data_IF_344597668427
#
_entry.id   IF_344597668427
#
_cell.length_a   1.000
_cell.length_b   1.000
_cell.length_c   1.000
_cell.angle_alpha   90.00
_cell.angle_beta   90.00
_cell.angle_gamma   90.00
#
_symmetry.space_group_name_H-M   'P 1'
#
loop_
_entity.id
_entity.type
_entity.pdbx_description
1 polymer ?
#
# COMPACT_ATOMS: atom_id res chain seq x y z
N UNK A 1 -1.97 25.59 22.58
CA UNK A 1 -1.26 24.76 21.94
C UNK A 1 0.47 24.88 23.13
N UNK A 2 0.58 23.86 24.25
CA UNK A 2 1.86 23.66 24.63
C UNK A 2 2.43 23.44 24.17
N UNK A 3 3.97 23.93 24.99
CA UNK A 3 5.36 24.52 24.21
C UNK A 3 6.28 22.81 23.73
N UNK A 4 6.05 22.25 22.73
CA UNK A 4 6.98 20.82 22.47
C UNK A 4 8.21 20.90 23.22
N UNK A 5 7.88 20.19 24.04
CA UNK A 5 9.63 19.45 24.76
C UNK A 5 10.11 17.83 24.05
N UNK A 6 11.17 18.17 24.00
CA UNK A 6 12.04 17.00 23.48
C UNK A 6 11.51 15.80 23.98
N UNK A 7 11.21 15.63 25.13
CA UNK A 7 10.93 14.36 25.49
C UNK A 7 9.53 14.21 25.03
N UNK A 8 8.75 14.82 24.72
CA UNK A 8 7.62 14.11 23.80
C UNK A 8 7.85 13.50 22.63
N UNK A 9 8.65 14.46 21.79
CA UNK A 9 9.48 13.58 20.74
C UNK A 9 9.96 11.87 20.87
N UNK A 10 10.64 11.90 21.59
CA UNK A 10 11.22 10.87 22.09
C UNK A 10 10.34 9.78 22.63
N UNK A 11 9.77 9.96 23.25
CA UNK A 11 8.93 9.05 23.57
C UNK A 11 7.71 8.68 22.89
N UNK A 12 7.53 9.41 21.59
CA UNK A 12 6.30 9.57 20.59
C UNK A 12 7.34 8.52 19.40
N UNK A 13 8.55 8.76 19.33
CA UNK A 13 9.44 7.58 18.16
C UNK A 13 9.53 6.75 19.36
N UNK A 14 9.68 6.51 20.24
CA UNK A 14 9.33 4.70 20.91
C UNK A 14 8.68 4.41 20.92
N UNK A 15 7.16 4.90 20.72
CA UNK A 15 6.13 3.87 20.60
C UNK A 15 6.11 3.81 19.38
N UNK A 16 6.69 4.79 18.35
CA UNK A 16 6.68 4.36 16.53
C UNK A 16 7.60 3.20 16.61
N UNK A 17 8.79 3.29 17.19
CA UNK A 17 9.46 1.75 17.03
C UNK A 17 8.74 0.62 17.37
N UNK A 18 8.36 0.53 18.52
CA UNK A 18 7.44 -0.93 19.29
C UNK A 18 6.17 -1.08 18.24
N UNK A 19 5.65 0.11 17.45
CA UNK A 19 4.22 -0.03 16.46
C UNK A 19 5.08 -0.39 15.36
N UNK A 20 5.95 -0.28 14.89
CA UNK A 20 6.37 -0.28 13.91
C UNK A 20 7.06 -1.68 13.93
N UNK A 21 7.36 -2.34 15.06
CA UNK A 21 7.99 -3.76 14.90
C UNK A 21 6.74 -4.88 15.02
N UNK A 22 5.29 -4.56 15.90
CA UNK A 22 4.15 -5.06 15.91
C UNK A 22 3.61 -5.07 14.19
N UNK A 23 3.64 -3.49 13.79
CA UNK A 23 3.49 -3.87 11.81
C UNK A 23 4.49 -4.62 10.74
N UNK A 24 5.59 -4.81 11.63
CA UNK A 24 6.34 -5.62 10.63
C UNK A 24 6.11 -7.48 10.98
N UNK A 25 5.60 -7.22 12.01
CA UNK A 25 5.77 -8.81 12.52
C UNK A 25 4.26 -9.68 11.88
N UNK A 26 2.96 -8.53 12.13
CA UNK A 26 1.82 -9.15 11.79
C UNK A 26 1.76 -9.99 10.17
N UNK A 27 1.89 -8.75 9.45
CA UNK A 27 2.43 -9.65 8.02
C UNK A 27 3.23 -10.70 7.37
N UNK A 28 3.87 -10.54 8.85
CA UNK A 28 5.24 -12.31 7.99
C UNK A 28 4.98 -13.28 8.87
N UNK A 29 3.76 -13.18 10.03
CA UNK A 29 2.87 -14.21 11.01
C UNK A 29 1.67 -14.76 9.72
N UNK A 30 1.74 -14.99 8.62
CA UNK A 30 0.41 -15.68 8.19
C UNK A 30 -0.46 -14.34 7.89
N UNK A 31 -0.39 -13.34 8.01
CA UNK A 31 -1.20 -12.02 7.99
C UNK A 31 -2.13 -12.03 9.44
N UNK A 32 -1.43 -13.18 10.33
CA UNK A 32 -2.32 -12.91 11.77
C UNK A 32 -4.10 -13.58 11.82
N UNK A 33 -3.93 -14.59 10.67
CA UNK A 33 -5.27 -15.03 9.92
C UNK A 33 -5.56 -15.76 11.32
N UNK A 34 -4.62 -16.77 11.66
CA UNK A 34 -4.72 -18.26 12.96
C UNK A 34 -4.62 -17.36 14.01
N UNK A 35 -5.98 -18.26 14.75
CA UNK A 35 -5.72 -18.01 16.47
C UNK A 35 -4.32 -18.12 17.00
N UNK A 36 -3.53 -19.03 16.74
CA UNK A 36 -2.30 -19.12 17.17
C UNK A 36 -1.53 -17.87 17.07
N UNK A 37 -1.72 -17.55 15.89
CA UNK A 37 -1.00 -15.75 15.73
C UNK A 37 -1.13 -14.90 16.56
N UNK A 38 -2.57 -14.63 15.90
CA UNK A 38 -3.57 -13.65 16.73
C UNK A 38 -3.35 -13.35 18.26
N UNK A 39 -3.54 -14.16 19.01
CA UNK A 39 -3.39 -14.26 20.51
C UNK A 39 -2.21 -13.36 20.57
N UNK A 40 -1.33 -14.46 20.76
CA UNK A 40 0.12 -13.63 20.88
C UNK A 40 0.06 -12.05 20.57
N UNK A 41 0.10 -12.23 19.59
CA UNK A 41 0.23 -10.41 18.94
C UNK A 41 -1.07 -9.94 19.80
N UNK A 42 -2.31 -10.02 19.99
CA UNK A 42 -2.94 -9.21 21.08
C UNK A 42 -2.54 -9.09 22.15
N UNK A 43 -1.82 -10.45 23.04
CA UNK A 43 -0.81 -9.60 24.17
C UNK A 43 0.02 -8.89 24.25
N UNK A 44 0.84 -9.03 23.22
CA UNK A 44 1.99 -7.61 22.55
C UNK A 44 1.45 -6.47 22.71
N UNK A 45 0.14 -6.59 21.88
CA UNK A 45 0.19 -5.35 21.27
C UNK A 45 -0.97 -4.53 22.86
N UNK A 46 -1.52 -5.51 24.04
CA UNK A 46 -2.00 -4.73 25.13
C UNK A 46 -0.68 -4.06 26.00
N UNK A 47 0.14 -4.47 25.81
CA UNK A 47 1.42 -3.73 26.59
C UNK A 47 2.12 -2.58 26.48
N UNK A 48 2.04 -2.15 24.79
CA UNK A 48 1.95 -1.07 24.17
C UNK A 48 0.79 -0.20 24.08
N UNK A 49 -0.35 -0.55 24.50
CA UNK A 49 -1.00 -0.17 25.05
C UNK A 49 -1.53 0.65 26.37
N UNK A 50 -1.13 -0.01 27.25
CA UNK A 50 -0.90 0.00 28.84
C UNK A 50 0.52 0.97 28.99
N UNK A 51 1.53 1.21 28.23
CA UNK A 51 2.61 2.16 27.79
C UNK A 51 1.67 3.34 27.23
N UNK A 52 1.34 3.45 26.44
CA UNK A 52 0.18 4.62 25.84
C UNK A 52 -0.71 4.99 26.98
N UNK A 53 -1.14 4.65 27.58
CA UNK A 53 -1.88 4.87 29.06
C UNK A 53 -1.50 5.92 29.92
N UNK A 54 0.05 4.87 30.85
CA UNK A 54 0.97 5.88 31.19
C UNK A 54 1.36 7.06 30.47
N UNK A 55 1.37 7.01 29.46
CA UNK A 55 1.93 8.38 29.15
C UNK A 55 0.74 9.44 28.91
N UNK A 56 -0.31 9.14 28.42
CA UNK A 56 -0.97 10.23 28.68
C UNK A 56 -2.10 10.76 30.01
N UNK A 57 -1.68 9.90 31.16
CA UNK A 57 -1.72 9.83 32.41
C UNK A 57 -0.68 10.97 32.79
N UNK A 58 0.39 10.55 32.38
CA UNK A 58 1.39 11.52 33.12
C UNK A 58 1.77 12.89 32.30
N UNK A 59 1.50 12.75 31.24
CA UNK A 59 1.32 14.24 30.06
C UNK A 59 0.08 15.44 30.53
N UNK A 60 -0.97 14.54 30.97
CA UNK A 60 -2.48 14.85 31.48
C UNK A 60 -2.71 15.66 30.34
N UNK A 61 -2.61 15.20 28.99
CA UNK A 61 -3.00 15.37 27.66
C UNK A 61 -4.22 13.75 27.19
N UNK A 62 -5.24 14.26 26.47
CA UNK A 62 -6.09 13.41 25.73
C UNK A 62 -5.64 13.00 24.40
N UNK A 63 -6.11 11.59 23.80
CA UNK A 63 -5.80 11.58 22.35
C UNK A 63 -6.83 11.36 21.85
N UNK A 64 -8.35 11.66 22.46
CA UNK A 64 -9.52 11.62 22.18
C UNK A 64 -9.70 12.99 21.06
N UNK A 65 -10.83 12.62 19.91
CA UNK A 65 -11.06 13.45 19.23
C UNK A 65 -12.81 13.19 19.22
N UNK A 66 -13.70 13.93 19.03
CA UNK A 66 -15.23 13.31 19.77
C UNK A 66 -16.03 13.06 18.95
N UNK A 67 -16.10 12.71 17.24
CA UNK A 67 -16.51 12.55 16.33
C UNK A 67 -15.81 10.95 15.65
N UNK A 68 -14.96 11.16 15.11
CA UNK A 68 -13.71 9.69 14.32
C UNK A 68 -13.79 8.89 15.82
N UNK A 69 -13.28 9.13 16.83
CA UNK A 69 -13.06 8.18 18.08
C UNK A 69 -14.23 7.81 18.85
N UNK A 70 -15.14 8.44 18.55
CA UNK A 70 -16.53 7.98 19.14
C UNK A 70 -17.27 6.68 18.41
N UNK A 71 -17.51 7.13 16.89
CA UNK A 71 -17.61 6.10 15.78
C UNK A 71 -17.05 4.52 16.10
N UNK A 72 -15.69 5.05 16.27
CA UNK A 72 -14.54 3.32 16.55
C UNK A 72 -14.81 2.78 18.15
N UNK A 73 -15.02 3.85 18.85
CA UNK A 73 -15.07 3.08 20.55
C UNK A 73 -16.81 2.36 20.61
N UNK A 74 -17.77 2.90 19.58
CA UNK A 74 -19.29 2.40 19.17
C UNK A 74 -18.81 1.36 18.56
N UNK A 75 -18.21 1.16 17.75
CA UNK A 75 -17.61 -0.19 17.04
C UNK A 75 -17.57 -1.40 17.76
N UNK A 76 -15.91 -1.20 18.53
CA UNK A 76 -15.53 -2.06 18.96
C UNK A 76 -16.77 -2.43 20.68
N UNK A 77 -18.00 -1.26 21.10
CA UNK A 77 -18.72 -1.64 22.09
C UNK A 77 -19.65 -2.12 21.57
N UNK A 78 -20.21 -2.37 19.95
CA UNK A 78 -21.16 -2.99 19.45
C UNK A 78 -20.12 -4.38 19.22
N UNK A 79 -19.39 -5.16 18.92
CA UNK A 79 -18.23 -6.26 19.23
C UNK A 79 -18.50 -6.56 20.49
N UNK A 80 -18.31 -6.63 21.17
CA UNK A 80 -18.34 -6.75 22.65
C UNK A 80 -19.88 -6.92 22.74
N UNK A 81 -20.98 -6.21 22.58
CA UNK A 81 -22.47 -6.74 22.81
C UNK A 81 -22.73 -7.75 22.30
N UNK A 82 -22.23 -7.87 20.89
CA UNK A 82 -22.05 -9.62 20.57
C UNK A 82 -22.19 -10.80 20.98
N UNK A 83 -21.08 -10.69 22.14
CA UNK A 83 -20.60 -11.57 22.02
C UNK A 83 -22.20 -12.38 23.44
N UNK A 84 -22.69 -11.48 23.70
CA UNK A 84 -24.02 -11.88 24.56
C UNK A 84 -24.87 -12.92 23.73
N UNK A 85 -25.19 -12.52 22.88
CA UNK A 85 -25.87 -13.49 22.08
C UNK A 85 -25.30 -14.30 21.22
N UNK A 86 -23.99 -14.71 20.95
CA UNK A 86 -23.30 -15.13 19.40
C UNK A 86 -23.38 -16.38 20.58
N UNK A 87 -23.62 -17.38 18.69
CA UNK A 87 -24.29 -19.16 18.80
C UNK A 87 -22.59 -19.89 18.92
N UNK A 88 -21.93 -18.94 18.39
CA UNK A 88 -20.06 -19.30 18.86
C UNK A 88 -19.09 -18.12 19.82
N UNK A 89 -19.54 -18.25 20.89
CA UNK A 89 -19.39 -17.54 21.93
C UNK A 89 -17.03 -17.29 21.69
N UNK A 90 -16.11 -18.02 21.65
CA UNK A 90 -15.03 -18.31 21.39
C UNK A 90 -15.13 -17.15 20.02
N UNK A 91 -15.75 -17.51 18.95
CA UNK A 91 -15.43 -16.29 17.91
C UNK A 91 -15.69 -14.94 17.97
N UNK A 92 -17.03 -15.00 18.67
CA UNK A 92 -17.36 -13.53 19.50
C UNK A 92 -16.33 -12.57 20.13
N UNK A 93 -15.83 -13.54 21.37
CA UNK A 93 -14.87 -12.74 22.09
C UNK A 93 -13.62 -12.69 20.93
N UNK A 94 -13.16 -13.58 20.34
CA UNK A 94 -11.88 -13.18 19.52
C UNK A 94 -12.22 -11.90 18.65
N UNK A 95 -12.94 -11.96 18.03
CA UNK A 95 -13.70 -10.66 17.30
C UNK A 95 -13.74 -9.23 18.18
N UNK A 96 -14.35 -9.76 19.06
CA UNK A 96 -14.12 -7.87 20.07
C UNK A 96 -12.74 -8.04 20.43
N UNK A 97 -11.58 -8.55 20.80
CA UNK A 97 -10.48 -8.99 20.90
C UNK A 97 -10.00 -8.08 19.83
N UNK A 98 -9.87 -8.71 18.64
CA UNK A 98 -9.35 -8.04 17.47
C UNK A 98 -9.22 -6.35 17.47
N UNK A 99 -11.10 -5.93 17.47
CA UNK A 99 -11.58 -4.80 17.13
C UNK A 99 -10.90 -3.96 18.45
N UNK A 100 -10.77 -4.26 19.25
CA UNK A 100 -10.32 -3.97 20.43
C UNK A 100 -8.83 -3.48 20.40
N UNK A 101 -8.01 -4.68 20.02
CA UNK A 101 -6.63 -4.07 19.48
C UNK A 101 -6.57 -3.24 17.91
N UNK A 102 -7.39 -2.94 17.40
CA UNK A 102 -7.13 -1.97 16.26
C UNK A 102 -7.64 -0.72 17.02
N UNK A 103 -8.47 -0.74 17.80
CA UNK A 103 -9.19 0.52 18.24
C UNK A 103 -7.46 0.76 19.07
N UNK A 104 -6.64 0.14 19.74
CA UNK A 104 -5.75 0.60 20.25
C UNK A 104 -4.47 1.10 19.51
N UNK A 105 -4.26 0.26 18.20
CA UNK A 105 -3.27 0.61 18.05
C UNK A 105 -3.64 1.47 16.59
N UNK A 106 -4.95 2.00 16.24
CA UNK A 106 -5.46 3.53 15.98
C UNK A 106 -4.66 4.26 17.05
N UNK A 107 -5.11 4.26 17.75
CA UNK A 107 -5.10 5.46 19.34
C UNK A 107 -3.35 5.40 19.17
N UNK A 108 -2.50 4.46 19.42
CA UNK A 108 -1.40 4.79 19.41
C UNK A 108 -0.58 5.18 18.39
N UNK A 109 -1.15 4.89 17.33
CA UNK A 109 -0.37 5.86 15.52
C UNK A 109 -1.07 7.44 15.67
N UNK A 110 -2.47 7.37 15.97
CA UNK A 110 -2.60 8.92 16.30
C UNK A 110 -2.26 9.63 16.96
N UNK A 111 -1.54 9.53 18.70
CA UNK A 111 -0.59 10.18 18.99
C UNK A 111 0.49 10.04 18.82
N UNK A 112 1.29 9.11 18.13
CA UNK A 112 2.69 9.02 17.33
C UNK A 112 2.46 10.30 16.04
N UNK A 113 1.37 10.34 15.52
CA UNK A 113 1.34 11.04 13.79
C UNK A 113 1.55 12.79 14.64
N UNK A 114 1.05 12.87 15.57
CA UNK A 114 1.16 14.22 16.27
C UNK A 114 3.05 14.66 16.13
N UNK A 115 3.71 13.70 16.03
CA UNK A 115 5.25 14.42 15.77
C UNK A 115 5.46 14.09 14.35
N UNK A 116 6.25 15.35 13.50
CA UNK A 116 6.32 14.87 12.02
C UNK A 116 7.64 13.91 12.26
N UNK A 117 8.66 13.30 12.69
CA UNK A 117 9.44 12.41 12.90
C UNK A 117 9.01 11.22 13.34
N UNK A 118 8.41 11.26 14.50
CA UNK A 118 7.45 9.86 14.44
C UNK A 118 6.56 9.49 13.35
N UNK A 119 5.62 9.88 13.10
CA UNK A 119 4.71 10.44 12.02
C UNK A 119 5.55 9.57 10.30
N UNK A 120 6.90 9.86 10.70
CA UNK A 120 7.71 9.61 9.05
C UNK A 120 8.30 8.24 9.48
N UNK A 121 8.20 7.77 10.70
CA UNK A 121 9.05 6.22 10.96
C UNK A 121 7.68 5.37 11.14
N UNK A 122 6.57 6.06 11.27
CA UNK A 122 5.57 5.22 11.46
C UNK A 122 5.27 4.91 9.69
N UNK A 123 5.25 5.81 9.21
CA UNK A 123 5.05 5.83 7.56
C UNK A 123 5.97 4.24 6.84
N UNK A 124 7.30 4.78 7.70
CA UNK A 124 8.34 4.30 6.93
C UNK A 124 8.68 2.36 7.65
N UNK A 125 7.86 2.59 8.55
CA UNK A 125 7.83 0.66 9.25
C UNK A 125 6.57 -0.01 8.67
N UNK A 126 5.75 0.55 7.64
CA UNK A 126 4.31 0.11 7.64
C UNK A 126 5.52 -0.01 6.25
N UNK A 127 5.78 0.82 5.19
CA UNK A 127 6.66 0.34 4.19
C UNK A 127 7.35 -0.76 3.97
N UNK A 128 8.24 -0.64 5.31
CA UNK A 128 9.31 -1.88 5.19
C UNK A 128 8.56 -2.99 5.52
N UNK A 129 7.31 -3.24 6.49
CA UNK A 129 6.66 -4.04 6.49
C UNK A 129 5.97 -5.01 5.16
N UNK A 130 5.47 -3.72 4.76
CA UNK A 130 4.68 -4.67 2.87
C UNK A 130 5.88 -4.89 2.33
N UNK A 131 7.43 -4.28 2.02
CA UNK A 131 8.28 -4.72 1.64
C UNK A 131 8.78 -6.15 2.11
N UNK A 132 8.78 -6.52 3.17
CA UNK A 132 9.13 -7.75 3.62
C UNK A 132 7.93 -9.07 3.20
N UNK A 133 7.12 -8.68 3.41
CA UNK A 133 5.67 -9.18 2.87
C UNK A 133 5.74 -9.71 1.53
N UNK A 134 6.11 -8.58 0.78
CA UNK A 134 6.39 -8.80 -1.06
C UNK A 134 7.47 -9.60 -1.23
N UNK A 135 8.52 -9.11 -0.53
CA UNK A 135 9.93 -10.19 -0.41
C UNK A 135 9.85 -11.67 -0.31
N UNK A 136 9.34 -11.68 0.80
CA UNK A 136 8.89 -13.41 0.66
C UNK A 136 7.86 -14.03 0.10
N UNK A 137 6.70 -13.70 -0.20
CA UNK A 137 6.33 -14.42 -1.89
C UNK A 137 7.03 -13.95 -2.67
N UNK A 138 8.08 -12.98 -3.26
CA UNK A 138 8.55 -13.11 -4.39
C UNK A 138 9.86 -13.77 -4.23
N UNK A 139 10.53 -14.29 -2.82
CA UNK A 139 11.76 -14.88 -2.95
C UNK A 139 11.50 -16.44 -2.92
N UNK A 140 10.19 -17.12 -2.19
CA UNK A 140 9.61 -17.79 -2.52
C UNK A 140 9.30 -18.22 -3.91
N UNK A 141 8.88 -17.42 -4.39
CA UNK A 141 8.25 -17.70 -6.33
C UNK A 141 9.82 -17.80 -7.00
N UNK A 142 10.68 -17.07 -6.67
CA UNK A 142 12.23 -18.06 -7.47
C UNK A 142 12.73 -18.82 -7.04
N UNK A 143 12.04 -19.54 -5.93
CA UNK A 143 13.08 -20.76 -5.20
C UNK A 143 14.27 -20.78 -4.56
N UNK A 144 14.11 -19.78 -4.34
CA UNK A 144 15.61 -18.35 -3.08
C UNK A 144 15.14 -19.07 -1.60
N UNK A 145 14.02 -18.64 -1.22
CA UNK A 145 13.35 -19.21 0.36
C UNK A 145 12.05 -20.44 0.19
N UNK A 146 12.15 -21.26 1.27
CA UNK A 146 10.97 -22.16 1.70
C UNK A 146 10.24 -21.33 2.44
N UNK A 147 9.12 -20.97 2.19
CA UNK A 147 7.95 -20.28 2.82
C UNK A 147 6.59 -21.47 2.67
N UNK A 148 6.25 -21.94 3.64
CA UNK A 148 4.79 -22.65 3.27
C UNK A 148 3.95 -21.86 2.92
N UNK A 149 3.32 -22.67 1.49
CA UNK A 149 1.98 -22.31 0.85
C UNK A 149 2.19 -20.64 -0.13
N UNK A 150 3.53 -20.12 0.09
CA UNK A 150 3.91 -19.12 -0.66
C UNK A 150 3.60 -18.77 -1.75
N UNK A 151 4.02 -19.92 -2.54
CA UNK A 151 3.09 -20.38 -3.91
C UNK A 151 2.51 -21.28 -4.31
N UNK A 152 1.15 -21.27 -4.87
CA UNK A 152 0.38 -22.18 -5.16
C UNK A 152 -0.67 -21.93 -6.27
N UNK A 153 -0.13 -22.96 -6.94
CA UNK A 153 -0.97 -22.84 -8.64
C UNK A 153 -0.62 -21.23 -9.39
N UNK A 154 0.67 -21.46 -9.38
CA UNK A 154 1.27 -20.13 -10.01
C UNK A 154 0.83 -18.87 -9.34
N UNK A 155 0.71 -18.58 -8.58
CA UNK A 155 0.11 -17.67 -7.81
C UNK A 155 0.82 -17.03 -6.57
N UNK A 156 1.22 -15.95 -6.50
CA UNK A 156 2.07 -15.40 -5.11
C UNK A 156 0.80 -15.39 -3.47
N UNK A 157 0.84 -16.17 -2.87
CA UNK A 157 0.20 -15.91 -1.79
C UNK A 157 1.12 -15.12 -0.44
N UNK A 158 2.32 -15.38 -0.53
CA UNK A 158 3.42 -14.83 0.33
C UNK A 158 3.67 -15.21 1.87
N UNK A 159 3.61 -14.13 2.54
CA UNK A 159 4.02 -14.60 4.20
C UNK A 159 2.09 -14.35 4.81
N UNK A 160 1.24 -13.95 3.69
CA UNK A 160 -0.14 -14.18 4.65
C UNK A 160 -0.49 -15.71 4.14
N UNK A 161 0.00 -16.07 3.45
CA UNK A 161 -0.55 -17.69 2.86
C UNK A 161 -2.13 -17.46 2.12
N UNK A 162 -2.72 -16.07 2.10
CA UNK A 162 -3.72 -15.51 1.32
C UNK A 162 -3.30 -14.77 0.12
N UNK A 163 -3.69 -15.09 -1.04
CA UNK A 163 -3.26 -14.62 -2.13
C UNK A 163 -4.00 -12.63 -1.76
N UNK A 164 -5.35 -12.78 -1.60
CA UNK A 164 -6.23 -11.49 -1.67
C UNK A 164 -5.92 -10.77 -0.10
N UNK A 165 -5.75 -11.30 0.73
CA UNK A 165 -4.77 -10.47 1.63
C UNK A 165 -3.82 -9.76 1.60
N UNK A 166 -2.80 -10.75 0.74
CA UNK A 166 -1.66 -10.05 0.76
C UNK A 166 -1.85 -8.94 -0.48
N UNK A 167 -2.35 -9.24 -1.13
CA UNK A 167 -2.77 -8.09 -2.54
C UNK A 167 -3.85 -6.64 -2.04
N UNK A 168 -4.59 -7.56 -1.19
CA UNK A 168 -5.50 -5.94 -0.35
C UNK A 168 -4.09 -5.01 0.46
N UNK A 169 -3.67 -5.92 1.64
CA UNK A 169 -2.52 -5.23 2.06
C UNK A 169 -1.43 -4.57 1.43
N UNK A 170 -1.18 -5.04 0.25
CA UNK A 170 -0.02 -4.58 -0.31
C UNK A 170 -0.55 -3.40 -1.14
N UNK A 171 -1.33 -3.24 -1.67
CA UNK A 171 -2.05 -2.16 -2.45
C UNK A 171 -2.45 -0.79 -1.56
N UNK A 172 -2.54 -1.06 0.08
CA UNK A 172 -2.09 0.01 0.89
C UNK A 172 -0.96 0.47 0.91
N UNK A 173 0.17 -0.46 0.89
CA UNK A 173 1.23 -0.23 1.04
C UNK A 173 1.47 0.85 -0.17
N UNK A 174 1.44 0.12 -1.52
CA UNK A 174 1.95 1.06 -2.55
C UNK A 174 1.60 2.39 -2.42
N UNK A 175 0.13 2.95 -1.81
CA UNK A 175 0.11 4.42 -1.78
C UNK A 175 0.99 5.00 -0.74
N UNK A 176 0.71 4.14 0.52
CA UNK A 176 1.83 5.10 1.02
C UNK A 176 3.58 4.93 0.83
N UNK A 177 4.01 4.43 -0.02
CA UNK A 177 4.99 3.68 -0.35
C UNK A 177 5.50 5.41 -1.37
N UNK A 178 4.19 5.57 -2.41
CA UNK A 178 4.13 6.74 -3.40
C UNK A 178 4.65 7.79 -2.88
N UNK A 179 3.97 7.92 -1.20
CA UNK A 179 4.49 9.11 -0.83
C UNK A 179 5.33 9.26 -0.20
N UNK A 180 5.92 7.81 0.11
CA UNK A 180 7.12 7.75 0.93
C UNK A 180 8.43 8.12 0.10
N UNK A 181 8.52 7.53 -1.07
CA UNK A 181 9.31 7.84 -2.50
C UNK A 181 9.10 9.71 -2.77
N UNK A 182 7.97 10.33 -2.56
CA UNK A 182 8.27 12.04 -2.40
C UNK A 182 9.23 12.41 -1.51
N UNK A 183 8.98 11.98 -0.28
CA UNK A 183 9.82 12.25 0.87
C UNK A 183 11.42 12.11 0.68
N UNK A 184 11.82 10.75 -0.01
CA UNK A 184 13.44 10.75 0.01
C UNK A 184 13.81 12.21 -1.20
N UNK A 185 12.77 12.88 -2.04
CA UNK A 185 13.38 13.91 -2.32
C UNK A 185 13.90 14.92 -1.76
N UNK A 186 13.20 15.14 -0.20
CA UNK A 186 13.87 16.12 0.91
C UNK A 186 14.76 15.94 1.58
N UNK A 187 15.79 14.84 1.19
CA UNK A 187 17.06 14.10 2.27
C UNK A 187 18.19 15.31 1.94
N UNK A 188 18.54 15.87 2.57
CA UNK A 188 19.72 16.75 2.75
C UNK A 188 21.13 15.82 2.24
N UNK A 189 21.67 14.73 2.51
CA UNK A 189 22.52 14.19 1.42
C UNK A 189 22.16 13.63 0.28
N UNK A 190 22.63 14.35 -0.76
CA UNK A 190 22.40 13.75 -2.30
C UNK A 190 22.83 12.11 -2.42
N UNK A 191 24.10 11.34 -1.58
CA UNK A 191 23.81 9.89 -1.54
C UNK A 191 22.38 9.05 -1.22
N UNK A 192 22.13 9.83 0.03
CA UNK A 192 20.56 9.25 0.70
C UNK A 192 19.39 8.89 -0.13
N UNK A 193 19.38 10.36 -0.77
CA UNK A 193 18.41 10.98 -1.59
C UNK A 193 18.41 10.34 -2.73
N UNK A 194 19.37 9.86 -3.68
CA UNK A 194 19.67 8.66 -4.50
C UNK A 194 19.52 7.39 -4.35
N UNK A 195 19.87 7.07 -3.06
CA UNK A 195 19.57 5.72 -2.39
C UNK A 195 17.83 4.97 -2.05
N UNK A 196 17.81 6.58 -1.31
CA UNK A 196 15.90 6.27 -1.12
C UNK A 196 15.26 5.96 -2.83
N UNK A 197 15.30 7.02 -3.75
CA UNK A 197 14.98 7.14 -4.80
C UNK A 197 14.95 5.67 -5.22
N UNK A 198 16.06 4.91 -5.39
CA UNK A 198 16.51 3.55 -5.84
C UNK A 198 15.33 2.54 -5.12
N UNK A 199 15.87 2.89 -4.07
CA UNK A 199 14.56 1.94 -3.24
C UNK A 199 13.52 2.27 -3.19
N UNK A 200 12.45 3.21 -3.32
CA UNK A 200 11.51 3.18 -3.06
C UNK A 200 10.96 2.53 -4.43
N UNK A 201 11.77 2.95 -5.91
CA UNK A 201 11.41 2.68 -7.21
C UNK A 201 11.26 0.98 -7.05
N UNK A 202 12.02 0.17 -6.69
CA UNK A 202 12.19 -0.85 -6.42
C UNK A 202 11.24 -1.79 -5.41
N UNK A 203 11.16 -1.15 -4.78
CA UNK A 203 10.03 -1.45 -3.62
C UNK A 203 8.56 -1.35 -4.04
N UNK A 204 8.33 0.24 -4.86
CA UNK A 204 7.19 -0.02 -5.64
C UNK A 204 6.58 -0.87 -6.59
N UNK A 205 7.90 -1.30 -7.77
CA UNK A 205 8.19 -2.08 -8.48
C UNK A 205 7.60 -3.49 -7.49
N UNK A 206 7.98 -4.17 -6.62
CA UNK A 206 8.29 -5.34 -6.58
C UNK A 206 6.47 -5.19 -5.77
N UNK A 207 6.38 -4.44 -4.95
CA UNK A 207 4.89 -4.29 -4.19
C UNK A 207 3.94 -4.68 -5.30
N UNK A 208 3.92 -4.22 -6.42
CA UNK A 208 3.11 -3.63 -7.49
C UNK A 208 2.90 -5.33 -8.32
N UNK A 209 3.90 -5.90 -8.51
CA UNK A 209 4.02 -6.75 -9.10
C UNK A 209 3.39 -8.19 -8.20
N UNK A 210 3.73 -8.05 -6.72
CA UNK A 210 2.70 -8.77 -5.82
C UNK A 210 1.55 -9.00 -6.17
N UNK A 211 1.09 -7.86 -6.05
CA UNK A 211 -0.47 -7.46 -6.73
C UNK A 211 -1.09 -8.09 -7.85
N UNK A 212 -0.06 -7.80 -8.86
CA UNK A 212 -0.53 -8.41 -10.03
C UNK A 212 -0.33 -10.03 -10.23
N UNK A 213 0.78 -10.43 -9.56
CA UNK A 213 0.97 -12.42 -9.07
C UNK A 213 0.20 -12.64 -8.26
N UNK A 214 -0.49 -12.12 -7.44
CA UNK A 214 -1.78 -12.53 -6.38
C UNK A 214 -2.56 -13.37 -7.37
N UNK A 215 -3.17 -12.52 -8.23
CA UNK A 215 -4.54 -13.06 -8.88
C UNK A 215 -6.05 -12.71 -8.51
N UNK A 216 -5.96 -11.57 -7.64
CA UNK A 216 -7.18 -11.21 -6.60
C UNK A 216 -7.35 -10.03 -7.67
N UNK A 217 -8.82 -10.62 -7.75
CA UNK A 217 -10.27 -9.87 -9.01
C UNK A 217 -10.41 -8.58 -7.99
N UNK A 218 -10.61 -9.06 -6.95
CA UNK A 218 -11.58 -7.80 -6.00
C UNK A 218 -10.08 -6.93 -5.60
N UNK A 219 -9.46 -7.20 -5.37
CA UNK A 219 -8.27 -6.22 -5.38
C UNK A 219 -8.13 -5.40 -6.85
N UNK A 220 -7.60 -5.87 -8.15
CA UNK A 220 -7.62 -4.86 -9.09
C UNK A 220 -8.78 -4.11 -9.23
N UNK A 221 -9.79 -4.16 -9.19
CA UNK A 221 -11.07 -3.50 -8.95
C UNK A 221 -11.12 -2.29 -8.15
N UNK A 222 -10.31 -2.93 -6.84
CA UNK A 222 -10.94 -1.54 -6.03
C UNK A 222 -9.31 -0.87 -5.74
N UNK A 223 -8.61 -1.64 -6.79
CA UNK A 223 -6.89 -0.34 -6.81
C UNK A 223 -7.33 0.59 -7.58
N UNK A 224 -8.15 -0.40 -9.15
CA UNK A 224 -8.67 1.09 -9.76
C UNK A 224 -9.48 1.94 -9.29
N UNK A 225 -10.32 1.81 -8.61
CA UNK A 225 -10.93 2.57 -7.88
C UNK A 225 -10.23 3.40 -7.02
N UNK A 226 -9.06 3.10 -6.17
CA UNK A 226 -8.97 3.61 -5.58
C UNK A 226 -7.82 4.75 -6.00
N UNK A 227 -7.27 4.28 -7.21
CA UNK A 227 -5.83 4.78 -8.24
C UNK A 227 -6.93 6.46 -8.34
N UNK A 228 -7.97 6.09 -9.20
CA UNK A 228 -9.31 7.57 -9.55
C UNK A 228 -9.53 8.19 -8.17
N UNK A 229 -9.50 8.06 -6.96
CA UNK A 229 -9.50 8.46 -6.17
C UNK A 229 -9.04 9.18 -5.58
N UNK A 230 -7.20 8.26 -5.47
CA UNK A 230 -6.04 9.10 -5.09
C UNK A 230 -5.68 10.23 -5.95
N UNK A 231 -5.91 10.25 -6.84
CA UNK A 231 -5.48 11.42 -8.07
C UNK A 231 -6.75 12.32 -7.68
N UNK A 232 -7.73 12.36 -7.81
CA UNK A 232 -8.84 13.06 -7.64
C UNK A 232 -8.68 14.13 -6.18
N UNK A 233 -8.18 13.41 -4.94
CA UNK A 233 -7.89 14.03 -3.83
C UNK A 233 -6.51 14.94 -3.67
N UNK A 234 -5.79 13.72 -4.62
CA UNK A 234 -4.12 14.54 -4.61
C UNK A 234 -3.91 16.25 -4.81
N UNK A 235 -3.02 16.44 -3.72
CA UNK A 235 -3.06 18.29 -4.53
C UNK A 235 -2.21 18.27 -6.00
N UNK A 236 -2.52 19.64 -6.81
CA UNK A 236 -1.78 19.51 -8.10
C UNK A 236 -0.63 19.83 -7.87
N UNK A 237 0.00 20.20 -7.11
CA UNK A 237 1.59 20.70 -7.10
C UNK A 237 2.25 19.02 -7.19
N UNK A 238 1.99 18.06 -6.67
CA UNK A 238 2.10 16.74 -6.42
C UNK A 238 1.69 15.75 -7.13
N UNK A 239 0.56 16.00 -8.06
CA UNK A 239 0.11 15.08 -8.58
C UNK A 239 0.82 14.41 -9.97
N UNK A 240 1.56 15.28 -10.48
CA UNK A 240 2.45 15.23 -11.94
C UNK A 240 3.07 14.27 -11.29
N UNK A 241 4.41 14.26 -10.34
CA UNK A 241 5.30 13.62 -9.76
C UNK A 241 5.31 12.45 -9.21
N UNK A 242 3.96 12.18 -8.48
CA UNK A 242 3.36 10.76 -8.52
C UNK A 242 2.47 10.50 -9.05
N UNK A 243 2.17 10.77 -10.78
CA UNK A 243 1.68 9.96 -11.75
C UNK A 243 2.95 9.50 -12.46
N UNK A 244 4.56 10.62 -12.36
CA UNK A 244 5.33 9.69 -13.05
C UNK A 244 6.01 8.39 -12.69
N UNK A 245 5.95 8.36 -11.54
CA UNK A 245 6.49 7.20 -10.10
C UNK A 245 5.64 6.12 -10.13
N UNK A 246 4.16 6.03 -11.05
CA UNK A 246 2.92 5.62 -10.89
C UNK A 246 3.79 4.88 -12.32
N UNK A 247 4.18 5.66 -13.26
CA UNK A 247 4.66 4.77 -14.64
C UNK A 247 5.87 4.20 -14.64
N UNK A 248 6.78 4.92 -13.58
CA UNK A 248 7.81 4.21 -13.40
C UNK A 248 7.97 2.90 -12.69
N UNK A 249 6.87 2.46 -12.08
CA UNK A 249 6.69 1.06 -11.35
C UNK A 249 5.53 0.17 -12.42
N UNK A 250 4.90 0.90 -12.99
CA UNK A 250 3.74 -0.11 -14.06
C UNK A 250 5.03 -0.96 -15.14
N UNK A 251 5.77 0.10 -15.55
CA UNK A 251 6.42 0.31 -17.02
C UNK A 251 6.96 -1.69 -16.68
N UNK A 252 8.07 -1.68 -15.40
CA UNK A 252 8.66 -3.43 -15.19
C UNK A 252 8.01 -4.22 -14.98
N UNK A 253 6.65 -3.90 -14.42
CA UNK A 253 5.20 -4.90 -14.44
C UNK A 253 5.28 -5.36 -15.23
N UNK A 254 4.82 -4.68 -16.55
CA UNK A 254 4.37 -4.93 -17.79
C UNK A 254 5.24 -5.61 -18.36
N UNK A 255 6.48 -5.65 -18.21
CA UNK A 255 6.67 -6.11 -19.21
C UNK A 255 7.41 -8.24 -18.39
N UNK A 256 7.36 -7.83 -17.29
CA UNK A 256 7.76 -8.89 -16.58
C UNK A 256 6.86 -9.85 -15.99
N UNK A 257 5.45 -9.31 -16.10
CA UNK A 257 4.26 -9.95 -14.94
C UNK A 257 3.79 -11.84 -16.27
N UNK A 258 4.42 -11.28 -17.66
CA UNK A 258 3.59 -12.49 -17.95
C UNK A 258 4.51 -13.82 -18.17
N UNK A 259 6.34 -13.37 -18.41
CA UNK A 259 7.16 -14.66 -18.14
C UNK A 259 7.37 -15.20 -16.44
N UNK A 260 6.94 -14.58 -15.54
CA UNK A 260 7.60 -14.41 -14.24
C UNK A 260 5.94 -15.50 -13.94
N UNK A 261 4.75 -15.15 -14.23
CA UNK A 261 3.31 -15.76 -14.29
C UNK A 261 3.92 -17.16 -14.76
N UNK A 262 4.62 -17.47 -15.99
CA UNK A 262 4.60 -18.92 -16.81
C UNK A 262 5.98 -19.56 -15.83
N UNK A 263 6.77 -19.11 -15.65
CA UNK A 263 7.98 -19.42 -14.66
C UNK A 263 7.00 -20.23 -13.71
N UNK A 264 6.23 -19.46 -12.75
CA UNK A 264 5.77 -20.00 -11.39
C UNK A 264 5.09 -21.23 -11.42
N UNK A 265 3.86 -21.15 -12.72
CA UNK A 265 2.91 -21.99 -12.93
C UNK A 265 4.04 -23.45 -13.41
N UNK A 266 5.48 -23.24 -13.97
CA UNK A 266 5.91 -24.42 -14.81
C UNK A 266 7.11 -24.14 -13.59
N UNK A 267 7.05 -24.26 -12.41
CA UNK A 267 8.08 -24.18 -11.52
C UNK A 267 9.79 -23.72 -12.19
N UNK A 268 9.76 -23.44 -13.33
CA UNK A 268 10.79 -22.31 -13.70
C UNK A 268 11.59 -21.49 -12.85
N UNK A 269 12.31 -21.52 -11.94
CA UNK A 269 12.86 -20.69 -10.81
C UNK A 269 13.51 -19.80 -11.68
N UNK A 270 15.05 -20.62 -12.63
CA UNK A 270 16.09 -19.82 -12.82
C UNK A 270 15.41 -18.88 -14.11
N UNK A 271 13.94 -18.97 -15.00
CA UNK A 271 13.32 -17.71 -15.66
C UNK A 271 12.73 -16.37 -14.19
N UNK A 272 12.14 -17.42 -13.66
CA UNK A 272 11.70 -16.72 -12.60
C UNK A 272 12.41 -15.31 -12.08
N UNK A 273 13.66 -15.73 -11.53
CA UNK A 273 14.97 -15.15 -11.05
C UNK A 273 15.46 -14.02 -11.96
N UNK A 274 15.54 -14.38 -13.48
CA UNK A 274 15.94 -14.01 -14.82
C UNK A 274 15.08 -12.42 -15.09
N UNK A 275 13.41 -12.58 -14.96
CA UNK A 275 12.85 -11.57 -15.06
C UNK A 275 12.91 -10.33 -14.05
N UNK A 276 12.72 -11.30 -12.44
CA UNK A 276 12.61 -10.05 -11.11
C UNK A 276 13.75 -9.46 -10.92
N UNK A 277 15.49 -9.62 -11.67
CA UNK A 277 16.20 -9.40 -12.08
C UNK A 277 16.04 -8.14 -13.01
N UNK A 278 15.21 -8.24 -13.91
CA UNK A 278 15.34 -7.54 -15.27
C UNK A 278 14.14 -6.51 -14.72
N UNK A 279 13.36 -6.98 -14.10
CA UNK A 279 12.45 -6.05 -13.42
C UNK A 279 12.99 -4.95 -12.78
N UNK A 280 13.87 -5.44 -11.59
CA UNK A 280 14.39 -4.34 -10.93
C UNK A 280 15.20 -3.83 -11.20
N UNK A 281 16.17 -4.01 -12.21
CA UNK A 281 17.12 -3.69 -13.36
C UNK A 281 16.21 -2.27 -13.79
N UNK A 282 15.17 -2.46 -14.32
CA UNK A 282 14.20 -1.73 -14.91
C UNK A 282 13.37 -0.51 -14.61
N UNK A 283 13.23 -1.03 -13.37
CA UNK A 283 12.29 0.03 -12.21
C UNK A 283 13.54 0.89 -11.49
N UNK A 284 15.14 0.35 -11.61
CA UNK A 284 15.67 1.36 -11.00
C UNK A 284 15.99 2.47 -12.34
N UNK A 285 16.73 1.76 -13.51
CA UNK A 285 17.02 2.66 -14.95
C UNK A 285 16.19 3.76 -15.07
N UNK A 286 14.88 3.49 -15.07
CA UNK A 286 13.27 4.40 -15.21
C UNK A 286 13.07 5.68 -14.24
N UNK A 287 13.83 5.19 -12.98
CA UNK A 287 13.92 5.70 -11.94
C UNK A 287 15.12 7.08 -11.91
N UNK A 288 16.16 6.74 -12.58
CA UNK A 288 17.23 7.30 -12.82
C UNK A 288 17.00 8.08 -14.30
N UNK A 289 16.15 7.92 -15.16
CA UNK A 289 15.60 8.56 -16.28
C UNK A 289 14.97 9.88 -15.78
N UNK A 290 14.15 9.50 -14.70
CA UNK A 290 12.74 10.40 -14.38
C UNK A 290 13.69 11.34 -13.75
N UNK A 291 14.37 11.25 -12.74
CA UNK A 291 15.02 11.93 -12.12
C UNK A 291 16.23 13.09 -12.69
N UNK A 292 16.95 12.41 -13.79
CA UNK A 292 17.68 13.34 -15.34
C UNK A 292 16.32 14.16 -15.82
N UNK A 293 15.23 13.47 -16.04
CA UNK A 293 14.56 14.57 -16.96
C UNK A 293 14.17 15.67 -15.98
N UNK A 294 13.47 15.07 -14.49
CA UNK A 294 13.74 16.56 -13.68
C UNK A 294 13.89 17.32 -13.45
N UNK A 295 15.81 17.06 -13.59
CA UNK A 295 16.10 18.03 -13.46
C UNK A 295 16.53 19.22 -14.25
N UNK A 296 16.71 18.31 -15.58
CA UNK A 296 16.93 19.22 -16.97
C UNK A 296 15.37 19.88 -16.99
N UNK A 297 13.81 19.62 -16.90
CA UNK A 297 12.44 20.21 -17.29
C UNK A 297 12.57 21.54 -16.32
N UNK A 298 12.69 21.00 -14.47
CA UNK A 298 12.25 22.46 -13.65
C UNK A 298 12.94 23.71 -14.03
N UNK A 299 14.00 23.43 -14.52
CA UNK A 299 14.68 24.88 -14.27
C UNK A 299 14.26 25.47 -15.85
N UNK A 300 13.90 24.74 -16.89
CA UNK A 300 13.81 25.29 -17.95
C UNK A 300 12.22 25.63 -18.10
N UNK A 301 11.43 25.50 -17.48
CA UNK A 301 9.92 25.61 -17.17
C UNK A 301 10.30 27.23 -16.21
N UNK A 302 10.79 27.27 -15.37
CA UNK A 302 11.01 28.13 -14.30
C UNK A 302 11.61 29.49 -15.18
N UNK A 303 12.84 29.19 -15.94
CA UNK A 303 13.62 30.01 -16.99
C UNK A 303 12.01 31.26 -17.86
N UNK A 304 11.45 30.36 -18.54
CA UNK A 304 10.19 30.24 -18.98
C UNK A 304 8.72 30.97 -18.50
N UNK A 305 8.96 30.66 -16.91
CA UNK A 305 7.94 31.56 -16.00
C UNK A 305 8.45 32.96 -15.92
N UNK A 306 9.79 33.23 -15.70
CA UNK A 306 10.55 34.52 -15.54
C UNK A 306 10.33 35.07 -16.56
N UNK A 307 10.53 34.96 -17.88
CA UNK A 307 10.73 35.35 -18.89
C UNK A 307 9.00 36.25 -19.09
N UNK A 308 8.08 35.54 -19.20
CA UNK A 308 6.73 36.08 -19.14
C UNK A 308 6.07 36.85 -18.36
N UNK A 309 6.82 37.29 -17.40
CA UNK A 309 6.42 38.47 -16.33
C UNK A 309 7.12 39.58 -16.50
N UNK A 310 6.04 41.60 -16.95
CA UNK A 310 6.21 42.16 -17.02
C UNK A 310 5.23 42.21 -14.99
N UNK A 311 5.07 43.35 -14.42
CA UNK A 311 4.56 43.59 -13.08
C UNK A 311 3.11 43.40 -13.31
N UNK A 312 2.62 43.21 -11.84
CA UNK A 312 1.41 42.96 -11.06
C UNK A 312 0.18 42.37 -11.41
N UNK A 313 0.02 41.43 -10.66
CA UNK A 313 -1.27 40.97 -10.19
C UNK A 313 -1.63 39.62 -10.86
N UNK A 314 -1.66 38.68 -9.23
CA UNK A 314 -2.47 37.17 -8.96
C UNK A 314 -2.45 36.33 -10.17
N UNK A 315 -1.59 35.10 -9.60
CA UNK A 315 -2.14 34.12 -9.16
C UNK A 315 -2.81 33.21 -10.45
N UNK A 316 -2.68 33.03 -11.89
CA UNK A 316 -3.32 32.78 -12.98
C UNK A 316 -2.34 30.98 -12.87
N UNK A 317 -3.65 30.36 -12.10
CA UNK A 317 -3.97 28.50 -11.58
C UNK A 317 -4.31 28.44 -13.83
N UNK A 318 -3.86 27.91 -14.60
CA UNK A 318 -4.53 27.86 -15.40
C UNK A 318 -4.21 26.04 -15.05
N UNK A 319 -5.36 25.42 -14.81
CA UNK A 319 -5.68 23.69 -14.70
C UNK A 319 -6.63 23.68 -15.78
N UNK A 320 -6.13 22.71 -16.43
CA UNK A 320 -7.50 21.51 -17.39
C UNK A 320 -9.09 22.00 -16.22
N UNK A 321 -9.78 22.54 -16.60
CA UNK A 321 -11.12 22.60 -15.82
C UNK A 321 -11.43 21.38 -15.59
N UNK A 322 -12.67 21.11 -14.16
CA UNK A 322 -12.83 20.06 -13.56
C UNK A 322 -13.12 18.43 -14.56
N UNK A 323 -13.96 19.20 -15.58
CA UNK A 323 -14.82 18.32 -16.24
C UNK A 323 -13.41 17.48 -17.45
N UNK A 324 -12.06 18.32 -17.59
CA UNK A 324 -11.34 16.99 -18.51
C UNK A 324 -11.11 16.03 -17.58
N UNK A 325 -10.77 16.15 -16.14
CA UNK A 325 -10.44 15.18 -15.42
C UNK A 325 -11.84 14.09 -15.05
N UNK A 326 -12.89 14.64 -15.07
CA UNK A 326 -14.53 13.85 -15.57
C UNK A 326 -14.18 13.05 -16.50
N UNK A 327 -14.13 13.64 -17.90
CA UNK A 327 -13.73 13.04 -18.85
C UNK A 327 -12.35 12.08 -19.19
N UNK A 328 -11.44 12.29 -18.17
CA UNK A 328 -10.33 11.19 -18.64
C UNK A 328 -10.94 10.06 -17.53
N UNK A 329 -11.58 10.47 -16.50
CA UNK A 329 -11.94 9.40 -15.93
C UNK A 329 -12.84 8.84 -16.27
N UNK A 330 -14.04 8.84 -17.14
CA UNK A 330 -15.04 8.36 -17.91
C UNK A 330 -14.12 7.78 -18.99
N UNK A 331 -13.21 7.89 -20.23
CA UNK A 331 -12.42 7.26 -20.78
C UNK A 331 -11.75 6.23 -20.23
N UNK A 332 -10.74 6.18 -19.04
CA UNK A 332 -10.41 5.16 -18.07
C UNK A 332 -11.33 4.09 -17.60
N UNK A 333 -12.31 4.65 -17.58
CA UNK A 333 -13.43 3.23 -16.95
C UNK A 333 -13.85 2.72 -18.10
N UNK A 334 -14.66 3.78 -18.92
CA UNK A 334 -14.59 3.16 -20.34
C UNK A 334 -13.87 2.29 -20.90
N UNK A 335 -12.50 2.71 -20.82
CA UNK A 335 -11.08 1.87 -21.61
C UNK A 335 -11.33 0.38 -20.38
N UNK A 336 -11.32 0.03 -19.63
CA UNK A 336 -11.49 -0.44 -18.59
C UNK A 336 -12.53 -1.77 -18.68
N UNK A 337 -14.23 -1.17 -19.02
CA UNK A 337 -15.26 -1.87 -19.49
C UNK A 337 -14.87 -2.33 -20.57
N UNK A 338 -14.48 -1.31 -21.64
CA UNK A 338 -14.41 -2.14 -23.10
C UNK A 338 -12.82 -3.10 -22.86
N UNK A 339 -11.99 -3.19 -22.36
CA UNK A 339 -10.83 -4.19 -22.15
C UNK A 339 -11.79 -5.24 -21.41
N UNK A 340 -12.71 -5.69 -20.60
CA UNK A 340 -13.30 -6.38 -19.81
C UNK A 340 -14.64 -6.94 -20.94
N UNK A 341 -15.41 -5.88 -21.36
CA UNK A 341 -16.45 -6.44 -21.66
C UNK A 341 -16.59 -6.73 -23.40
N UNK A 342 -15.31 -6.93 -24.06
CA UNK A 342 -15.18 -6.84 -25.85
C UNK A 342 -14.28 -8.13 -25.99
N UNK A 343 -14.75 -8.90 -26.72
CA UNK A 343 -13.62 -10.09 -27.35
C UNK A 343 -12.63 -9.45 -28.26
N UNK A 344 -12.54 -7.74 -28.20
CA UNK A 344 -11.37 -7.17 -29.10
C UNK A 344 -10.59 -6.62 -27.65
N UNK A 345 -11.01 -6.06 -26.68
CA UNK A 345 -10.54 -5.94 -25.16
C UNK A 345 -10.19 -6.91 -24.86
N UNK A 346 -10.84 -8.10 -24.76
CA UNK A 346 -9.85 -9.37 -24.34
C UNK A 346 -8.20 -9.77 -24.86
N UNK A 347 -8.72 -9.81 -25.98
CA UNK A 347 -7.44 -10.21 -27.21
C UNK A 347 -6.73 -9.43 -26.66
N UNK A 348 -6.67 -7.86 -26.26
CA UNK A 348 -5.50 -7.38 -26.19
C UNK A 348 -5.44 -7.19 -24.78
N UNK A 349 -5.92 -7.57 -23.41
CA UNK A 349 -5.63 -7.81 -22.52
C UNK A 349 -4.81 -8.97 -22.43
N UNK A 350 -4.98 -10.41 -23.26
CA UNK A 350 -4.62 -11.19 -22.76
C UNK A 350 -3.05 -11.46 -23.27
N UNK A 351 -2.74 -10.44 -24.26
CA UNK A 351 -1.36 -10.23 -24.38
C UNK A 351 -0.42 -9.64 -23.67
N UNK A 352 -1.16 -9.03 -22.45
CA UNK A 352 -0.60 -7.84 -21.18
C UNK A 352 -0.66 -8.90 -20.41
N UNK A 353 -1.63 -9.59 -20.09
CA UNK A 353 -1.86 -10.58 -18.63
C UNK A 353 -2.06 -11.72 -19.13
N UNK A 354 -1.64 -12.74 -18.62
CA UNK A 354 -1.75 -14.31 -18.23
C UNK A 354 -3.30 -14.57 -19.23
N UNK A 355 -3.10 -15.45 -19.95
CA UNK A 355 -5.01 -15.90 -20.22
C UNK A 355 -5.22 -16.11 -19.36
N UNK A 356 -5.28 -17.03 -18.03
CA UNK A 356 -5.61 -17.51 -16.82
C UNK A 356 -6.46 -16.44 -16.38
N UNK A 357 -5.79 -14.96 -16.03
CA UNK A 357 -6.21 -13.77 -15.65
C UNK A 357 -7.46 -12.90 -16.22
N UNK A 358 -7.46 -13.12 -17.99
CA UNK A 358 -7.93 -12.86 -18.92
C UNK A 358 -9.50 -13.44 -18.82
N UNK A 359 -9.40 -14.76 -18.90
CA UNK A 359 -10.37 -15.95 -18.01
C UNK A 359 -11.28 -15.42 -16.64
N UNK A 360 -10.40 -15.22 -16.10
CA UNK A 360 -10.66 -14.66 -14.88
C UNK A 360 -11.56 -13.48 -14.66
N UNK A 361 -11.18 -12.27 -15.22
CA UNK A 361 -11.66 -11.21 -15.71
C UNK A 361 -12.98 -11.37 -16.08
N UNK A 362 -13.21 -12.42 -17.79
CA UNK A 362 -14.33 -12.67 -18.27
C UNK A 362 -15.73 -13.50 -17.52
N UNK A 363 -14.99 -14.36 -16.40
CA UNK A 363 -15.92 -14.81 -15.36
C UNK A 363 -16.58 -14.07 -14.38
N UNK A 364 -15.84 -13.16 -13.97
CA UNK A 364 -17.23 -12.33 -13.15
C UNK A 364 -18.26 -11.60 -13.82
N UNK A 365 -19.22 -12.38 -13.03
CA UNK A 365 -20.75 -12.25 -13.31
C UNK A 365 -21.32 -11.77 -11.96
N UNK A 366 -22.69 -10.70 -11.95
CA UNK A 366 -23.01 -10.30 -11.09
C UNK A 366 -23.65 -11.64 -10.74
N UNK A 367 -23.76 -13.22 -10.98
CA UNK A 367 -24.59 -13.75 -10.24
C UNK A 367 -23.76 -15.07 -9.71
N UNK A 368 -22.34 -14.60 -9.23
CA UNK A 368 -21.51 -15.24 -8.56
C UNK A 368 -22.04 -14.81 -6.84
N UNK A 369 -22.41 -15.88 -6.42
CA UNK A 369 -23.06 -16.37 -4.89
C UNK A 369 -21.73 -15.82 -4.19
N UNK A 370 -21.93 -15.22 -3.52
CA UNK A 370 -21.01 -15.28 -1.63
C UNK A 370 -20.53 -16.21 -1.40
N UNK A 371 -19.33 -15.85 -1.00
CA UNK A 371 -18.41 -17.13 -0.21
C UNK A 371 -19.03 -17.47 1.01
N UNK A 372 -20.10 -17.72 1.53
CA UNK A 372 -21.30 -17.90 2.48
C UNK A 372 -21.89 -19.00 1.73
N UNK A 373 -21.89 -19.53 0.65
CA UNK A 373 -22.91 -20.43 0.30
C UNK A 373 -22.02 -21.74 -0.27
N UNK A 374 -20.71 -21.70 0.18
CA UNK A 374 -19.83 -23.09 0.00
C UNK A 374 -19.45 -23.75 1.12
N UNK A 375 -20.16 -23.92 2.34
CA UNK A 375 -20.13 -24.89 2.75
C UNK A 375 -21.32 -25.56 3.23
#
# INVERSE_FOLDING_TARGET
MAKKTDVSTVLSCILVLFLALIMFIGPLERGLFFREDYLPFFSNSAWLLIGLSIILVIQKHTVWEPVPDLALVILVGLYWLSTLWALNKQEAIDGALKYSTYLGIFLVAKYAARDKKANQFLRWGIVLSGIGAALTGLLAGAGIIEYEAAVVGGRIYGSFQYPNSLAAYSMFVFFVLCHSWLEAEEFKKTWAQWLGRIIFAVSTFMILLVIVLSYSRATWIIFALAVVLYFIFLPREVKGNIFARFVVSIIPVLLVNVPISSGLLDQDYPSVRKYLILGICLAAGLEVLRALLSAVAIPKMEAKRREKKPAETKSQKRTAPVYVWIIVCVLLVGVIVFALTTEAGQNILSKVFPESIVERFASITWKDRNLLARW
#
